data_IF_082124668373
#
_entry.id   IF_082124668373
#
_cell.length_a   1.000
_cell.length_b   1.000
_cell.length_c   1.000
_cell.angle_alpha   90.00
_cell.angle_beta   90.00
_cell.angle_gamma   90.00
#
_symmetry.space_group_name_H-M   'P 1'
#
loop_
_entity.id
_entity.type
_entity.pdbx_description
1 polymer ?
#
# COMPACT_ATOMS: atom_id res chain seq x y z
N UNK A 1 -2.97 -7.22 26.07
CA UNK A 1 -3.73 -8.44 24.77
C UNK A 1 -4.71 -7.97 24.41
N UNK A 2 -4.66 -6.90 23.02
CA UNK A 2 -6.29 -6.96 23.03
C UNK A 2 -6.30 -6.13 21.48
N UNK A 3 -5.49 -5.03 21.06
CA UNK A 3 -4.93 -4.61 20.12
C UNK A 3 -4.76 -6.13 18.96
N UNK A 4 -5.24 -6.28 17.60
CA UNK A 4 -4.93 -7.01 16.69
C UNK A 4 -4.10 -6.21 15.83
N UNK A 5 -3.80 -6.82 14.74
CA UNK A 5 -2.62 -5.61 13.82
C UNK A 5 -3.29 -6.56 12.27
N UNK A 6 -3.30 -6.16 11.36
CA UNK A 6 -3.55 -6.82 10.00
C UNK A 6 -3.11 -6.29 8.57
N UNK A 7 -1.80 -6.88 8.24
CA UNK A 7 -0.86 -6.30 7.05
C UNK A 7 -1.24 -6.69 5.44
N UNK A 8 -1.64 -6.17 5.02
CA UNK A 8 -2.77 -6.39 3.49
C UNK A 8 -1.58 -5.50 2.31
N UNK A 9 -1.37 -5.91 1.68
CA UNK A 9 -0.33 -5.48 0.37
C UNK A 9 -0.52 -6.20 -0.67
N UNK A 10 -0.78 -5.67 -2.02
CA UNK A 10 -1.24 -6.08 -3.42
C UNK A 10 -0.07 -5.37 -3.96
N UNK A 11 0.45 -5.81 -4.95
CA UNK A 11 1.62 -5.43 -5.53
C UNK A 11 1.74 -6.01 -7.28
N UNK A 12 2.45 -5.36 -7.93
CA UNK A 12 2.27 -5.57 -9.22
C UNK A 12 4.03 -5.26 -9.74
N UNK A 13 4.38 -6.57 -10.05
CA UNK A 13 5.65 -6.65 -10.43
C UNK A 13 6.34 -6.55 -11.61
N UNK A 14 7.62 -5.72 -12.01
CA UNK A 14 7.80 -5.81 -13.56
C UNK A 14 8.19 -6.96 -13.59
N UNK A 15 8.14 -7.45 -15.13
CA UNK A 15 8.74 -8.30 -15.60
C UNK A 15 7.35 -9.72 -16.10
N UNK A 16 7.27 -10.15 -17.17
CA UNK A 16 5.93 -11.17 -17.93
C UNK A 16 7.03 -12.45 -17.78
N UNK A 17 6.16 -13.28 -16.82
CA UNK A 17 6.58 -15.04 -16.64
C UNK A 17 7.87 -15.22 -15.88
N UNK A 18 8.85 -15.41 -16.30
CA UNK A 18 9.24 -16.19 -15.26
C UNK A 18 10.13 -14.89 -14.52
N UNK A 19 10.67 -13.93 -15.04
CA UNK A 19 11.32 -12.87 -14.78
C UNK A 19 10.18 -12.24 -13.89
N UNK A 20 9.35 -11.76 -14.08
CA UNK A 20 7.69 -11.21 -12.93
C UNK A 20 7.74 -12.34 -11.49
N UNK A 21 7.83 -13.76 -11.73
CA UNK A 21 7.39 -14.34 -11.08
C UNK A 21 8.47 -14.29 -9.66
N UNK A 22 9.78 -14.73 -10.48
CA UNK A 22 10.80 -14.07 -9.15
C UNK A 22 10.79 -12.76 -8.31
N UNK A 23 10.61 -11.91 -9.13
CA UNK A 23 9.83 -10.76 -8.71
C UNK A 23 9.42 -10.57 -7.31
N UNK A 24 8.30 -11.22 -7.72
CA UNK A 24 7.17 -11.34 -6.93
C UNK A 24 7.62 -12.26 -5.84
N UNK A 25 8.39 -13.21 -5.76
CA UNK A 25 8.98 -14.45 -4.67
C UNK A 25 9.89 -13.25 -3.91
N UNK A 26 10.92 -12.52 -4.84
CA UNK A 26 11.41 -11.43 -3.84
C UNK A 26 10.69 -10.85 -3.31
N UNK A 27 9.79 -10.25 -3.44
CA UNK A 27 8.97 -9.21 -3.04
C UNK A 27 8.30 -9.99 -1.33
N UNK A 28 7.84 -11.07 -1.48
CA UNK A 28 7.49 -12.04 -0.44
C UNK A 28 8.12 -12.22 0.16
N UNK A 29 9.48 -12.75 -0.22
CA UNK A 29 10.23 -13.33 0.98
C UNK A 29 10.59 -11.92 1.92
N UNK A 30 11.16 -10.60 1.19
CA UNK A 30 11.26 -9.49 2.10
C UNK A 30 10.14 -9.46 3.39
N UNK A 31 8.81 -9.25 2.14
CA UNK A 31 8.04 -8.78 3.16
C UNK A 31 7.93 -9.47 4.46
N UNK A 32 7.55 -10.80 4.48
CA UNK A 32 7.78 -11.76 5.57
C UNK A 32 8.88 -11.63 6.33
N UNK A 33 10.58 -11.06 5.70
CA UNK A 33 11.34 -10.99 6.66
C UNK A 33 10.96 -9.62 7.75
N UNK A 34 10.12 -8.31 6.59
CA UNK A 34 10.41 -7.00 7.47
C UNK A 34 8.98 -7.05 8.15
N UNK A 35 7.78 -7.44 8.28
CA UNK A 35 6.88 -7.59 8.97
C UNK A 35 6.75 -8.70 10.48
N UNK A 36 6.65 -7.82 11.40
CA UNK A 36 6.49 -8.18 12.89
C UNK A 36 5.12 -7.80 13.33
N UNK A 37 5.03 -8.13 14.54
CA UNK A 37 3.94 -8.05 15.86
C UNK A 37 4.46 -6.01 15.94
N UNK A 38 5.83 -5.92 15.82
CA UNK A 38 6.35 -4.41 16.06
C UNK A 38 6.58 -3.41 14.99
N UNK A 39 6.07 -3.88 14.08
CA UNK A 39 5.80 -3.13 12.59
C UNK A 39 4.46 -2.02 12.41
N UNK A 40 5.07 -1.03 12.79
CA UNK A 40 3.81 -0.11 12.68
C UNK A 40 3.92 1.15 11.76
N UNK A 41 5.03 1.07 10.73
CA UNK A 41 5.05 2.29 9.39
C UNK A 41 4.96 1.50 7.83
N UNK A 42 4.45 1.41 7.41
CA UNK A 42 3.92 0.74 5.80
C UNK A 42 5.04 1.63 5.37
N UNK A 43 5.23 2.81 5.49
CA UNK A 43 6.23 3.83 4.70
C UNK A 43 7.37 3.35 4.83
N UNK A 44 7.90 3.09 5.98
CA UNK A 44 9.55 2.74 6.49
C UNK A 44 9.64 0.87 5.98
N UNK A 45 8.17 0.18 5.72
CA UNK A 45 8.70 -1.29 5.03
C UNK A 45 8.78 -1.16 3.78
N UNK A 46 8.50 -0.21 3.09
CA UNK A 46 8.52 0.10 1.65
C UNK A 46 9.98 0.34 1.18
N UNK A 47 10.41 1.30 1.89
CA UNK A 47 11.98 1.89 1.86
C UNK A 47 12.86 0.62 2.12
N UNK A 48 12.57 0.30 2.97
CA UNK A 48 13.51 -0.61 3.17
C UNK A 48 13.48 -2.05 1.86
N UNK A 49 12.58 -1.87 1.48
CA UNK A 49 12.18 -3.58 0.69
C UNK A 49 12.87 -2.68 -0.66
N UNK A 50 12.52 -1.40 -0.81
CA UNK A 50 13.31 -1.24 -1.72
C UNK A 50 14.70 -1.07 -2.14
N UNK A 51 15.05 -0.91 -0.55
CA UNK A 51 16.62 -0.84 -0.34
C UNK A 51 17.42 -2.86 -0.99
N UNK A 52 16.64 -3.46 -0.12
CA UNK A 52 16.51 -4.76 -0.26
C UNK A 52 17.00 -4.81 -1.46
N UNK A 53 15.51 -4.65 -2.35
CA UNK A 53 15.58 -5.05 -3.78
C UNK A 53 16.56 -4.37 -4.83
N UNK A 54 17.00 -3.67 -4.94
CA UNK A 54 18.29 -2.70 -5.23
C UNK A 54 19.35 -3.36 -4.72
N UNK A 55 19.88 -3.58 -4.13
CA UNK A 55 20.73 -4.32 -3.09
C UNK A 55 20.84 -6.07 -4.05
N UNK A 56 19.97 -6.67 -3.76
CA UNK A 56 19.81 -7.86 -4.28
C UNK A 56 19.98 -8.18 -6.25
N UNK A 57 19.10 -7.17 -6.40
CA UNK A 57 19.11 -6.92 -7.91
C UNK A 57 20.28 -6.83 -8.72
N UNK A 58 21.33 -5.79 -7.66
CA UNK A 58 22.52 -5.09 -7.52
C UNK A 58 22.36 -3.67 -8.99
N UNK A 59 20.99 -3.09 -8.87
CA UNK A 59 20.94 -2.10 -9.47
C UNK A 59 21.83 -0.85 -9.37
N UNK A 60 22.41 -0.86 -10.57
CA UNK A 60 23.20 0.26 -10.52
C UNK A 60 22.69 1.58 -11.63
N UNK A 61 23.00 3.03 -11.11
CA UNK A 61 22.07 4.25 -11.91
C UNK A 61 22.63 4.12 -13.38
N UNK A 62 22.87 3.09 -14.22
CA UNK A 62 23.40 3.11 -15.49
C UNK A 62 21.75 3.42 -16.72
N UNK A 63 22.10 3.94 -17.64
CA UNK A 63 21.04 3.95 -17.81
C UNK A 63 20.75 3.23 -19.13
N UNK A 64 21.47 1.96 -18.86
CA UNK A 64 21.41 1.14 -20.07
C UNK A 64 20.50 -0.53 -19.06
N UNK A 65 21.19 -0.14 -17.71
CA UNK A 65 20.18 -1.17 -16.72
C UNK A 65 18.72 -1.71 -16.58
N UNK A 66 18.50 -3.11 -16.66
CA UNK A 66 16.49 -3.39 -16.27
C UNK A 66 16.28 -2.24 -15.07
N UNK A 67 15.69 -1.57 -15.18
CA UNK A 67 14.79 -1.18 -13.71
C UNK A 67 13.55 -2.15 -13.71
N UNK A 68 14.00 -3.08 -12.71
CA UNK A 68 13.17 -3.88 -12.49
C UNK A 68 12.87 -3.33 -11.03
N UNK A 69 11.64 -3.97 -10.29
CA UNK A 69 11.03 -3.35 -9.38
C UNK A 69 9.29 -3.58 -9.21
N UNK A 70 8.82 -2.87 -7.79
CA UNK A 70 7.34 -3.07 -8.07
C UNK A 70 6.58 -2.56 -8.29
N UNK A 71 5.22 -2.22 -8.41
CA UNK A 71 4.57 -1.39 -7.60
C UNK A 71 3.41 -1.83 -6.40
N UNK A 72 3.26 -1.22 -5.66
CA UNK A 72 2.75 -1.52 -4.34
C UNK A 72 2.06 -0.54 -3.56
N UNK A 73 0.52 -1.26 -2.78
CA UNK A 73 -0.28 -0.50 -2.07
C UNK A 73 0.03 -1.43 -0.90
N UNK A 74 0.25 -0.75 0.19
CA UNK A 74 0.80 -1.25 1.71
C UNK A 74 -0.21 -1.14 2.83
N UNK A 75 -0.63 -1.89 3.52
CA UNK A 75 -1.70 -1.08 4.85
C UNK A 75 -0.88 -1.91 5.67
N UNK A 76 -1.15 -1.57 6.80
CA UNK A 76 -1.41 -1.86 8.50
C UNK A 76 -2.89 -1.20 9.10
N UNK A 77 -3.66 -2.19 9.27
CA UNK A 77 -5.16 -2.32 9.72
C UNK A 77 -4.91 -2.41 11.49
N UNK A 78 -4.76 -1.99 12.39
CA UNK A 78 -4.92 -1.79 13.79
C UNK A 78 -6.32 -1.48 14.37
N UNK A 79 -6.92 -2.68 15.04
CA UNK A 79 -8.47 -2.63 16.01
C UNK A 79 -8.40 -3.38 17.40
N UNK A 80 -9.06 -3.10 18.07
CA UNK A 80 -9.35 -3.95 19.34
C UNK A 80 -10.07 -4.76 19.25
N UNK A 81 -10.18 -6.10 19.14
CA UNK A 81 -10.37 -7.07 18.55
C UNK A 81 -11.69 -7.77 19.73
N UNK A 82 -11.37 -6.70 20.67
CA UNK A 82 -12.22 -7.53 21.86
C UNK A 82 -13.69 -6.66 22.09
N UNK A 83 -13.92 -5.06 21.19
CA UNK A 83 -15.22 -4.61 20.92
C UNK A 83 -15.85 -5.26 20.26
N UNK A 84 -17.18 -5.58 20.14
CA UNK A 84 -17.82 -5.58 19.25
C UNK A 84 -17.83 -4.98 17.90
N UNK A 85 -17.87 -5.42 16.88
CA UNK A 85 -17.85 -4.70 15.83
C UNK A 85 -18.31 -3.55 15.02
N UNK A 86 -19.47 -3.20 15.78
CA UNK A 86 -20.08 -1.75 15.62
C UNK A 86 -19.90 -0.91 16.59
N UNK A 87 -18.80 -1.49 17.59
CA UNK A 87 -17.78 0.03 18.20
C UNK A 87 -16.56 0.22 18.36
N UNK A 88 -16.39 -0.86 17.17
CA UNK A 88 -14.68 -1.24 16.54
C UNK A 88 -14.46 0.48 16.18
N UNK A 89 -13.10 0.74 16.33
CA UNK A 89 -12.58 1.81 15.79
C UNK A 89 -10.98 1.00 15.16
N UNK A 90 -11.18 1.47 13.48
CA UNK A 90 -10.04 0.97 12.67
C UNK A 90 -8.89 1.85 12.77
N UNK A 91 -7.71 1.57 13.08
CA UNK A 91 -6.89 2.62 12.39
C UNK A 91 -5.98 1.83 11.18
N UNK A 92 -6.25 2.66 9.84
CA UNK A 92 -5.65 2.48 8.74
C UNK A 92 -4.40 3.37 8.49
N UNK A 93 -2.92 2.52 8.40
CA UNK A 93 -2.12 2.85 7.68
C UNK A 93 -1.13 3.37 6.46
N UNK A 94 -1.35 3.81 5.89
CA UNK A 94 -0.89 3.05 4.54
C UNK A 94 0.10 3.75 3.90
N UNK A 95 0.31 3.06 3.02
CA UNK A 95 2.08 4.07 2.01
C UNK A 95 1.86 3.20 0.69
N UNK A 96 2.32 3.56 -0.33
CA UNK A 96 2.18 3.17 -1.81
C UNK A 96 2.88 3.82 -2.40
N UNK A 97 3.68 2.74 -3.64
CA UNK A 97 4.59 2.92 -4.70
C UNK A 97 3.72 2.82 -5.62
N UNK A 98 3.37 4.16 -6.52
CA UNK A 98 2.22 4.28 -7.70
C UNK A 98 1.00 3.63 -7.56
N UNK A 99 0.60 2.94 -6.67
CA UNK A 99 -0.50 2.09 -6.71
C UNK A 99 -1.42 2.72 -5.39
N UNK A 100 -2.07 3.80 -5.38
CA UNK A 100 -3.13 4.71 -4.67
C UNK A 100 -4.02 3.54 -4.05
N UNK A 101 -4.41 3.70 -2.82
CA UNK A 101 -6.06 3.40 -2.41
C UNK A 101 -7.26 3.89 -2.31
N UNK A 102 -8.25 3.52 -2.02
CA UNK A 102 -9.68 4.16 -2.23
C UNK A 102 -10.51 3.92 -1.17
N UNK A 103 -10.91 4.50 -0.25
CA UNK A 103 -12.11 4.62 1.08
C UNK A 103 -13.41 4.66 0.54
N UNK A 104 -14.43 3.95 0.71
CA UNK A 104 -15.82 4.48 0.04
C UNK A 104 -16.46 3.88 1.39
N UNK A 105 -16.90 5.17 2.34
CA UNK A 105 -17.59 5.34 3.61
C UNK A 105 -18.50 6.43 3.03
N UNK A 106 -19.92 6.13 4.31
CA UNK A 106 -21.23 6.54 4.12
C UNK A 106 -20.41 8.20 4.20
N UNK A 107 -21.66 9.26 4.32
CA UNK A 107 -21.31 10.64 4.06
C UNK A 107 -20.84 11.40 5.43
N UNK A 108 -20.79 10.83 6.39
CA UNK A 108 -20.72 10.83 8.19
C UNK A 108 -19.09 10.74 9.00
N UNK A 109 -18.23 10.45 7.12
CA UNK A 109 -17.03 9.98 7.84
C UNK A 109 -15.95 11.39 7.54
N UNK A 110 -15.22 11.64 8.43
CA UNK A 110 -14.21 12.95 8.24
C UNK A 110 -12.55 11.84 7.94
N UNK A 111 -12.77 11.36 6.70
CA UNK A 111 -11.40 11.09 6.80
C UNK A 111 -10.06 12.01 5.89
N UNK A 112 -9.44 12.30 6.42
CA UNK A 112 -8.37 12.93 5.77
C UNK A 112 -7.48 12.36 4.72
N UNK A 113 -7.75 12.64 3.32
CA UNK A 113 -7.46 12.29 1.93
C UNK A 113 -6.99 13.55 1.32
N UNK A 114 -6.15 12.75 -0.05
CA UNK A 114 -5.91 13.73 -0.73
C UNK A 114 -7.13 13.83 -2.07
N UNK A 115 -8.05 13.29 -1.91
CA UNK A 115 -9.21 13.50 -3.24
C UNK A 115 -10.21 12.81 -2.40
N UNK A 116 -11.24 13.68 -2.62
CA UNK A 116 -12.31 13.62 -1.75
C UNK A 116 -13.65 13.61 -2.77
N UNK A 117 -14.54 12.91 -3.19
CA UNK A 117 -15.82 13.01 -4.55
C UNK A 117 -16.68 12.62 -3.57
N UNK A 118 -17.44 13.46 -3.33
CA UNK A 118 -19.16 12.69 -3.14
C UNK A 118 -20.15 12.51 -4.74
N UNK A 119 -21.31 11.28 -3.88
CA UNK A 119 -21.95 11.18 -5.23
C UNK A 119 -23.08 11.44 -4.87
N UNK A 120 -23.25 12.14 -5.66
CA UNK A 120 -25.02 13.59 -5.87
C UNK A 120 -26.67 12.53 -5.30
N UNK A 121 -26.35 11.46 -5.45
CA UNK A 121 -27.42 10.50 -5.37
C UNK A 121 -27.34 9.88 -4.34
N UNK A 122 -26.37 9.18 -3.54
CA UNK A 122 -25.91 8.42 -3.00
C UNK A 122 -25.14 9.28 -1.40
N UNK A 123 -25.78 8.74 -0.19
CA UNK A 123 -25.15 8.94 0.72
C UNK A 123 -23.35 8.51 1.17
N UNK A 124 -22.99 8.51 0.26
CA UNK A 124 -21.72 8.06 0.20
C UNK A 124 -20.37 9.31 -0.58
N UNK A 125 -19.41 8.53 0.09
CA UNK A 125 -18.20 9.43 -0.30
C UNK A 125 -17.34 8.51 -0.43
N UNK A 126 -16.12 9.14 -1.32
CA UNK A 126 -14.85 8.16 -2.36
C UNK A 126 -13.54 9.12 -1.79
N UNK A 127 -12.70 8.78 -0.81
CA UNK A 127 -11.34 9.16 -0.28
C UNK A 127 -10.51 8.13 -1.49
N UNK A 128 -9.38 9.34 -1.65
CA UNK A 128 -8.11 8.81 -2.33
C UNK A 128 -7.01 9.19 -1.97
N UNK A 129 -5.87 7.88 -1.37
CA UNK A 129 -4.87 8.40 -0.26
C UNK A 129 -3.79 8.10 -1.68
N UNK A 130 -3.40 8.99 -2.43
CA UNK A 130 -2.35 9.08 -2.63
C UNK A 130 -0.97 8.28 -2.94
N UNK A 131 -0.66 7.66 -3.54
CA UNK A 131 0.60 6.36 -3.42
C UNK A 131 2.15 7.96 -4.15
N UNK A 132 3.00 7.71 -4.28
CA UNK A 132 4.02 8.09 -4.41
C UNK A 132 4.16 8.00 -5.80
N UNK A 133 4.79 9.05 -6.54
CA UNK A 133 4.98 8.70 -8.32
C UNK A 133 6.45 8.00 -7.86
N UNK A 134 6.54 6.62 -7.46
CA UNK A 134 8.13 6.16 -7.77
C UNK A 134 7.33 4.41 -7.53
N UNK A 135 8.21 3.71 -7.83
CA UNK A 135 8.43 2.55 -7.42
C UNK A 135 9.14 1.62 -6.06
N UNK A 136 9.20 0.27 -5.96
CA UNK A 136 9.70 -0.17 -4.96
C UNK A 136 11.34 -0.78 -5.65
N UNK A 137 12.32 -0.05 -6.60
CA UNK A 137 13.49 -0.28 -7.36
C UNK A 137 14.32 0.84 -7.79
N UNK A 138 15.03 0.70 -8.26
CA UNK A 138 16.15 2.16 -8.73
C UNK A 138 15.34 3.02 -9.44
N UNK A 139 15.36 3.95 -8.75
CA UNK A 139 15.18 5.55 -9.61
C UNK A 139 16.32 6.60 -9.37
N UNK A 140 16.28 7.54 -10.63
CA UNK A 140 17.63 8.46 -10.06
C UNK A 140 17.76 9.14 -9.09
N UNK A 141 16.13 9.70 -8.42
CA UNK A 141 15.70 10.20 -7.43
C UNK A 141 14.82 9.52 -6.73
N UNK A 142 14.90 8.84 -5.77
CA UNK A 142 14.57 8.28 -4.86
C UNK A 142 14.14 9.32 -3.38
N UNK A 143 12.95 9.05 -3.03
CA UNK A 143 12.65 9.99 -2.02
C UNK A 143 11.81 8.96 -1.02
N UNK A 144 11.75 9.20 0.26
CA UNK A 144 10.98 8.41 1.52
C UNK A 144 9.82 8.34 0.73
N UNK A 145 9.24 7.06 1.06
CA UNK A 145 7.73 7.07 0.81
C UNK A 145 6.45 7.70 1.93
N UNK A 146 6.00 8.49 1.49
CA UNK A 146 4.47 9.24 2.29
C UNK A 146 3.70 8.02 2.63
N UNK A 147 3.58 8.45 4.49
CA UNK A 147 2.64 7.79 5.29
C UNK A 147 1.01 8.09 5.24
N UNK A 148 0.43 7.81 5.07
CA UNK A 148 -0.79 8.23 5.59
C UNK A 148 -1.72 7.72 6.92
N UNK A 149 -2.11 8.41 7.38
CA UNK A 149 -2.90 7.87 8.50
C UNK A 149 -4.20 7.95 8.75
N UNK A 150 -5.15 7.34 8.63
CA UNK A 150 -6.51 7.61 9.31
C UNK A 150 -7.55 6.60 9.94
N UNK A 151 -8.27 7.20 10.34
CA UNK A 151 -9.68 6.39 11.03
C UNK A 151 -10.94 6.29 10.36
N UNK A 152 -10.97 4.42 10.67
CA UNK A 152 -12.19 4.14 9.66
C UNK A 152 -13.40 3.76 10.92
N UNK A 153 -14.05 3.62 10.30
CA UNK A 153 -15.61 2.97 11.07
C UNK A 153 -15.92 1.67 10.33
N UNK A 154 -16.55 0.81 11.18
CA UNK A 154 -17.49 -0.21 11.04
C UNK A 154 -17.91 0.04 9.69
N UNK A 155 -18.06 -0.84 8.44
CA UNK A 155 -18.88 -0.45 7.04
C UNK A 155 -17.83 0.05 6.50
N UNK A 156 -16.79 1.10 6.37
CA UNK A 156 -15.72 1.64 5.43
C UNK A 156 -15.55 0.21 4.88
N UNK A 157 -15.40 0.42 3.34
CA UNK A 157 -14.78 -0.17 2.21
C UNK A 157 -13.53 -0.11 2.18
N UNK A 158 -12.49 -0.66 1.92
CA UNK A 158 -11.31 -0.03 1.21
C UNK A 158 -10.87 -0.96 -0.29
N UNK A 159 -10.35 -0.19 -0.95
CA UNK A 159 -10.14 -0.77 -2.09
C UNK A 159 -8.96 -0.11 -2.50
N UNK A 160 -8.24 -1.64 -2.84
CA UNK A 160 -6.66 -1.70 -3.08
C UNK A 160 -6.48 -2.63 -4.56
N UNK A 161 -6.05 -1.97 -5.76
CA UNK A 161 -6.22 -3.33 -6.81
C UNK A 161 -4.35 -2.58 -7.49
N UNK A 162 -3.83 -3.91 -8.45
CA UNK A 162 -3.04 -3.50 -9.34
C UNK A 162 -3.40 -2.91 -10.57
N UNK A 163 -2.42 -2.19 -11.68
CA UNK A 163 -2.89 -1.86 -12.67
C UNK A 163 -3.13 -2.40 -13.80
N UNK A 164 -3.65 -3.76 -13.51
CA UNK A 164 -3.76 -4.60 -14.66
C UNK A 164 -5.67 -4.95 -14.56
N UNK A 165 -6.04 -3.76 -13.95
CA UNK A 165 -7.60 -3.94 -14.04
C UNK A 165 -7.50 -2.54 -15.03
N UNK A 166 -6.85 -1.27 -14.85
CA UNK A 166 -6.96 0.00 -14.95
C UNK A 166 -6.52 0.05 -16.58
N UNK A 167 -5.46 -1.12 -16.70
CA UNK A 167 -4.81 -0.94 -18.31
C UNK A 167 -5.76 -1.83 -19.38
N UNK A 168 -6.29 -2.27 -18.81
CA UNK A 168 -7.84 -3.13 -19.81
C UNK A 168 -8.73 -2.10 -20.59
N UNK A 169 -8.23 -1.57 -21.60
CA UNK A 169 -8.63 -0.90 -22.63
C UNK A 169 -8.21 -1.62 -24.21
#
# INVERSE_FOLDING_TARGET
YGNASIHIAVADCTGHGVPGAFMSLLGISYLNELVSPQTKSPANVLNTLRKKIIENLKQKGDAKALRDGMDMSYCLLEFNHNLPVEERKYTLTFAGAFNSIYIISDNQSTIKADSVLTFENSSKTLYELKADRQSIGYIRQMVAFTEHKVTLKPKDRIYLFSDGFADQF
#
